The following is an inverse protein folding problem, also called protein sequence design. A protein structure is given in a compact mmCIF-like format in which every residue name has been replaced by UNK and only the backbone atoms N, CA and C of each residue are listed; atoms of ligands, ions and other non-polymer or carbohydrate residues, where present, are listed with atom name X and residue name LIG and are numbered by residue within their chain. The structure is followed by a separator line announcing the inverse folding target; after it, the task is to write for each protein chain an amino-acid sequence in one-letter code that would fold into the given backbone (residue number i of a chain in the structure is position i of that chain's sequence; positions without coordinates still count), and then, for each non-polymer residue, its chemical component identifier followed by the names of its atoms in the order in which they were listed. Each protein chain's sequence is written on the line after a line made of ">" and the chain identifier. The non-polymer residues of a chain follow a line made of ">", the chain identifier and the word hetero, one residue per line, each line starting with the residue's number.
data_IF_496004973281
#
_entry.id   IF_496004973281
#
_cell.length_a   1.000
_cell.length_b   1.000
_cell.length_c   1.000
_cell.angle_alpha   90.00
_cell.angle_beta   90.00
_cell.angle_gamma   90.00
#
_symmetry.space_group_name_H-M   'P 1'
#
loop_
_entity.id
_entity.type
_entity.pdbx_description
1 polymer ?
2 non-polymer ?
3 non-polymer ?
4 non-polymer ?
5 water ?
#
# COMPACT_ATOMS: atom_id res chain seq x y z
N UNK A 1 -25.85 -19.85 -6.07
CA UNK A 1 -24.72 -18.92 -6.05
C UNK A 1 -23.43 -19.54 -6.61
N UNK A 2 -22.52 -18.68 -7.05
CA UNK A 2 -21.20 -19.13 -7.50
C UNK A 2 -20.42 -19.80 -6.38
N UNK A 3 -20.53 -19.30 -5.16
CA UNK A 3 -19.71 -19.77 -4.04
C UNK A 3 -20.46 -20.61 -3.02
N UNK A 4 -21.73 -20.90 -3.23
CA UNK A 4 -22.44 -21.75 -2.27
C UNK A 4 -21.75 -23.12 -2.19
N UNK A 5 -21.59 -23.61 -0.96
CA UNK A 5 -20.85 -24.84 -0.67
C UNK A 5 -19.38 -24.77 -1.10
N UNK A 6 -18.83 -23.56 -1.29
CA UNK A 6 -17.43 -23.39 -1.64
C UNK A 6 -16.81 -22.38 -0.67
N UNK A 7 -15.49 -22.40 -0.57
CA UNK A 7 -14.82 -21.46 0.32
C UNK A 7 -13.72 -20.73 -0.43
N UNK A 8 -13.39 -19.55 0.07
CA UNK A 8 -12.43 -18.64 -0.55
C UNK A 8 -11.24 -18.51 0.39
N UNK A 9 -10.04 -18.52 -0.16
CA UNK A 9 -8.83 -18.21 0.60
C UNK A 9 -8.22 -16.93 0.05
N UNK A 10 -8.11 -15.93 0.92
CA UNK A 10 -7.41 -14.69 0.59
C UNK A 10 -6.01 -14.77 1.19
N UNK A 11 -4.99 -14.57 0.35
CA UNK A 11 -3.60 -14.63 0.77
C UNK A 11 -3.15 -13.23 1.11
N UNK A 12 -2.99 -12.94 2.40
CA UNK A 12 -2.50 -11.64 2.82
C UNK A 12 -3.59 -10.81 3.48
N UNK A 13 -3.32 -10.38 4.71
CA UNK A 13 -4.25 -9.52 5.42
C UNK A 13 -3.81 -8.07 5.45
N UNK A 14 -3.46 -7.50 4.30
CA UNK A 14 -3.25 -6.08 4.20
C UNK A 14 -4.58 -5.37 4.13
N UNK A 15 -4.58 -4.06 3.91
CA UNK A 15 -5.87 -3.35 3.81
C UNK A 15 -6.71 -3.86 2.64
N UNK A 16 -6.08 -4.29 1.56
CA UNK A 16 -6.84 -4.78 0.41
C UNK A 16 -7.42 -6.16 0.68
N UNK A 17 -6.60 -7.08 1.22
CA UNK A 17 -7.10 -8.42 1.52
C UNK A 17 -8.17 -8.43 2.60
N UNK A 18 -8.01 -7.59 3.64
CA UNK A 18 -9.00 -7.54 4.71
C UNK A 18 -10.31 -6.96 4.20
N UNK A 19 -10.24 -5.98 3.31
CA UNK A 19 -11.46 -5.43 2.73
C UNK A 19 -12.15 -6.46 1.85
N UNK A 20 -11.38 -7.16 1.02
CA UNK A 20 -11.91 -8.24 0.21
C UNK A 20 -12.67 -9.24 1.07
N UNK A 21 -12.06 -9.64 2.20
CA UNK A 21 -12.71 -10.57 3.12
C UNK A 21 -14.02 -10.03 3.64
N UNK A 22 -14.05 -8.76 4.03
CA UNK A 22 -15.27 -8.22 4.61
C UNK A 22 -16.39 -8.19 3.58
N UNK A 23 -16.08 -7.76 2.36
CA UNK A 23 -17.12 -7.66 1.33
C UNK A 23 -17.66 -9.02 0.94
N UNK A 24 -16.82 -10.07 0.95
CA UNK A 24 -17.33 -11.41 0.68
C UNK A 24 -18.11 -11.93 1.88
N UNK A 25 -17.55 -11.76 3.07
CA UNK A 25 -18.15 -12.37 4.26
C UNK A 25 -19.55 -11.82 4.51
N UNK A 26 -19.75 -10.53 4.25
CA UNK A 26 -21.05 -9.95 4.53
C UNK A 26 -22.12 -10.41 3.56
N UNK A 27 -21.75 -11.06 2.45
CA UNK A 27 -22.69 -11.73 1.57
C UNK A 27 -22.78 -13.22 1.84
N UNK A 28 -22.37 -13.68 3.03
CA UNK A 28 -22.57 -15.07 3.37
C UNK A 28 -21.53 -16.03 2.81
N UNK A 29 -20.36 -15.54 2.43
CA UNK A 29 -19.36 -16.38 1.78
C UNK A 29 -18.39 -16.88 2.83
N UNK A 30 -18.09 -18.18 2.77
CA UNK A 30 -17.08 -18.81 3.60
C UNK A 30 -15.70 -18.38 3.11
N UNK A 31 -15.03 -17.49 3.86
CA UNK A 31 -13.77 -16.90 3.43
C UNK A 31 -12.81 -16.89 4.62
N UNK A 32 -11.54 -17.22 4.36
CA UNK A 32 -10.47 -17.09 5.33
C UNK A 32 -9.36 -16.23 4.76
N UNK A 33 -8.66 -15.52 5.63
CA UNK A 33 -7.48 -14.72 5.25
C UNK A 33 -6.27 -15.34 5.93
N UNK A 34 -5.26 -15.69 5.15
CA UNK A 34 -4.00 -16.21 5.72
C UNK A 34 -2.96 -15.10 5.71
N UNK A 35 -2.47 -14.72 6.87
CA UNK A 35 -1.57 -13.57 7.02
C UNK A 35 -0.27 -14.01 7.69
N UNK A 36 0.86 -13.64 7.10
CA UNK A 36 2.15 -14.11 7.61
C UNK A 36 2.49 -13.51 8.97
N UNK A 37 2.00 -12.31 9.27
CA UNK A 37 2.26 -11.69 10.58
C UNK A 37 1.87 -12.63 11.71
N UNK A 38 2.72 -12.68 12.74
CA UNK A 38 2.50 -13.61 13.84
C UNK A 38 1.22 -13.32 14.62
N UNK A 39 0.82 -12.05 14.75
CA UNK A 39 -0.45 -11.73 15.42
C UNK A 39 -0.84 -10.30 15.10
N UNK A 40 -2.05 -9.92 15.54
CA UNK A 40 -2.65 -8.66 15.11
C UNK A 40 -2.00 -7.44 15.73
N UNK A 41 -1.19 -7.60 16.78
CA UNK A 41 -0.50 -6.48 17.40
C UNK A 41 0.79 -6.11 16.69
N UNK A 42 1.17 -6.85 15.64
CA UNK A 42 2.32 -6.48 14.83
C UNK A 42 2.20 -5.04 14.33
N UNK A 43 3.19 -4.22 14.64
CA UNK A 43 3.19 -2.83 14.17
C UNK A 43 3.39 -2.79 12.66
N UNK A 44 2.64 -1.94 11.98
CA UNK A 44 2.80 -1.72 10.55
C UNK A 44 3.59 -0.44 10.37
N UNK A 45 4.79 -0.56 9.81
CA UNK A 45 5.63 0.59 9.55
C UNK A 45 5.13 1.33 8.31
N UNK A 46 5.21 2.67 8.34
CA UNK A 46 4.84 3.45 7.17
C UNK A 46 4.04 4.70 7.48
N UNK A 47 3.79 5.53 6.47
CA UNK A 47 2.96 6.69 6.65
C UNK A 47 1.48 6.32 6.72
N UNK A 48 0.64 7.36 6.64
CA UNK A 48 -0.79 7.16 6.68
C UNK A 48 -1.33 6.82 5.28
N UNK A 49 -2.59 6.38 5.24
CA UNK A 49 -3.35 6.17 4.01
C UNK A 49 -4.56 7.09 3.98
N UNK A 50 -4.88 7.58 2.79
CA UNK A 50 -6.07 8.38 2.55
C UNK A 50 -6.94 7.65 1.54
N UNK A 51 -8.22 7.51 1.85
CA UNK A 51 -9.16 6.81 0.98
C UNK A 51 -9.99 7.83 0.18
N UNK A 52 -10.15 7.58 -1.11
CA UNK A 52 -10.73 8.53 -2.04
C UNK A 52 -12.21 8.23 -2.28
N UNK A 53 -12.99 9.28 -2.53
CA UNK A 53 -14.37 9.08 -2.96
C UNK A 53 -14.39 8.38 -4.30
N UNK A 54 -15.32 7.45 -4.46
CA UNK A 54 -15.42 6.66 -5.67
C UNK A 54 -14.58 5.40 -5.69
N UNK A 55 -13.61 5.27 -4.78
CA UNK A 55 -12.77 4.08 -4.79
C UNK A 55 -12.62 3.54 -3.38
N UNK A 56 -11.56 3.92 -2.68
CA UNK A 56 -11.36 3.43 -1.32
C UNK A 56 -12.55 3.70 -0.42
N UNK A 57 -13.11 4.90 -0.49
CA UNK A 57 -14.25 5.21 0.37
C UNK A 57 -15.48 4.45 -0.06
N UNK A 58 -15.59 4.09 -1.35
CA UNK A 58 -16.77 3.35 -1.81
C UNK A 58 -16.72 1.92 -1.32
N UNK A 59 -15.52 1.36 -1.18
CA UNK A 59 -15.38 0.05 -0.57
C UNK A 59 -15.78 0.09 0.90
N UNK A 60 -15.35 1.12 1.63
CA UNK A 60 -15.76 1.25 3.04
C UNK A 60 -17.26 1.45 3.17
N UNK A 61 -17.85 2.28 2.30
CA UNK A 61 -19.29 2.48 2.30
C UNK A 61 -20.04 1.17 2.13
N UNK A 62 -19.63 0.37 1.12
CA UNK A 62 -20.28 -0.90 0.87
C UNK A 62 -20.19 -1.83 2.09
N UNK A 63 -19.13 -1.70 2.87
CA UNK A 63 -18.89 -2.56 4.03
C UNK A 63 -19.55 -2.04 5.29
N UNK A 64 -20.23 -0.88 5.24
CA UNK A 64 -20.76 -0.28 6.44
C UNK A 64 -19.72 0.33 7.34
N UNK A 65 -18.55 0.66 6.80
CA UNK A 65 -17.44 1.13 7.62
C UNK A 65 -17.03 2.56 7.31
N UNK A 66 -17.78 3.27 6.46
CA UNK A 66 -17.33 4.60 6.05
C UNK A 66 -17.25 5.56 7.24
N UNK A 67 -18.24 5.51 8.14
CA UNK A 67 -18.16 6.38 9.30
C UNK A 67 -17.03 5.96 10.23
N UNK A 68 -16.82 4.65 10.38
CA UNK A 68 -15.72 4.17 11.21
C UNK A 68 -14.41 4.76 10.74
N UNK A 69 -14.18 4.75 9.42
CA UNK A 69 -12.99 5.37 8.84
C UNK A 69 -12.93 6.86 9.13
N UNK A 70 -14.04 7.59 8.92
CA UNK A 70 -14.01 9.02 9.16
C UNK A 70 -13.67 9.35 10.61
N UNK A 71 -14.15 8.53 11.55
CA UNK A 71 -13.96 8.83 12.97
C UNK A 71 -12.51 8.69 13.40
N UNK A 72 -11.73 7.87 12.69
CA UNK A 72 -10.32 7.64 13.00
C UNK A 72 -9.38 8.38 12.05
N UNK A 73 -9.91 9.01 11.01
CA UNK A 73 -9.06 9.66 10.04
C UNK A 73 -8.95 11.14 10.36
N UNK A 74 -7.98 11.78 9.74
CA UNK A 74 -7.66 13.17 10.00
C UNK A 74 -7.45 13.90 8.69
N UNK A 75 -8.28 14.89 8.35
CA UNK A 75 -7.94 15.74 7.20
C UNK A 75 -6.70 16.56 7.56
N UNK A 76 -5.79 16.68 6.61
CA UNK A 76 -4.57 17.42 6.86
C UNK A 76 -4.19 18.23 5.63
N UNK A 77 -3.74 19.45 5.88
CA UNK A 77 -3.27 20.33 4.84
C UNK A 77 -1.89 19.95 4.35
N UNK A 78 -1.37 20.77 3.45
CA UNK A 78 -0.10 20.50 2.78
C UNK A 78 0.68 21.79 2.64
N UNK A 79 1.93 21.78 3.09
CA UNK A 79 2.87 22.86 2.87
C UNK A 79 3.96 22.38 1.95
N UNK A 80 4.27 23.19 0.94
CA UNK A 80 5.47 23.03 0.13
C UNK A 80 6.52 23.98 0.67
N UNK A 81 7.70 23.45 0.99
CA UNK A 81 8.83 24.25 1.44
C UNK A 81 10.00 24.05 0.50
N UNK A 82 10.93 25.01 0.51
CA UNK A 82 12.20 24.84 -0.20
C UNK A 82 13.27 24.33 0.77
N UNK A 83 14.46 24.04 0.24
CA UNK A 83 15.53 23.46 1.04
C UNK A 83 16.06 24.41 2.12
N UNK A 84 15.73 25.70 2.07
CA UNK A 84 16.11 26.63 3.13
C UNK A 84 15.01 26.78 4.18
N UNK A 85 13.95 26.00 4.10
CA UNK A 85 12.89 26.11 5.06
C UNK A 85 11.87 27.20 4.79
N UNK A 86 11.95 27.88 3.66
CA UNK A 86 10.91 28.82 3.29
C UNK A 86 9.64 28.09 2.91
N UNK A 87 8.51 28.54 3.44
CA UNK A 87 7.22 27.98 3.06
C UNK A 87 6.80 28.63 1.73
N UNK A 88 6.78 27.84 0.66
CA UNK A 88 6.39 28.34 -0.65
C UNK A 88 4.88 28.29 -0.87
N UNK A 89 4.17 27.37 -0.21
CA UNK A 89 2.74 27.20 -0.44
C UNK A 89 2.12 26.55 0.78
N UNK A 90 0.97 27.07 1.22
CA UNK A 90 0.21 26.49 2.34
C UNK A 90 -1.22 26.26 1.90
N UNK A 91 -1.66 25.00 1.89
CA UNK A 91 -3.03 24.65 1.55
C UNK A 91 -3.62 23.88 2.72
N UNK A 92 -4.47 24.55 3.50
CA UNK A 92 -5.20 23.87 4.56
C UNK A 92 -6.45 23.25 3.99
N UNK A 93 -7.04 22.32 4.75
CA UNK A 93 -8.25 21.64 4.30
C UNK A 93 -9.44 22.54 4.57
N UNK A 94 -10.18 22.90 3.52
CA UNK A 94 -11.40 23.65 3.70
C UNK A 94 -12.48 22.72 4.25
N UNK A 95 -13.37 23.22 5.11
CA UNK A 95 -14.31 22.30 5.78
C UNK A 95 -15.15 21.48 4.82
N UNK A 96 -15.51 22.03 3.65
CA UNK A 96 -16.33 21.30 2.69
C UNK A 96 -15.56 20.17 2.00
N UNK A 97 -14.25 20.09 2.19
CA UNK A 97 -13.42 19.02 1.63
C UNK A 97 -12.85 18.11 2.70
N UNK A 98 -13.36 18.19 3.93
CA UNK A 98 -12.81 17.41 5.02
C UNK A 98 -13.08 15.91 4.87
N UNK A 99 -14.00 15.50 3.99
CA UNK A 99 -14.26 14.09 3.73
C UNK A 99 -13.61 13.60 2.44
N UNK A 100 -12.84 14.44 1.74
CA UNK A 100 -12.30 14.06 0.43
C UNK A 100 -11.29 12.92 0.55
N UNK A 101 -10.33 13.03 1.47
CA UNK A 101 -9.32 11.99 1.68
C UNK A 101 -8.58 12.22 2.99
N UNK A 102 -9.26 12.12 4.13
CA UNK A 102 -8.56 12.28 5.40
C UNK A 102 -7.61 11.11 5.65
N UNK A 103 -6.49 11.41 6.31
CA UNK A 103 -5.42 10.45 6.55
C UNK A 103 -5.75 9.55 7.74
N UNK A 104 -5.47 8.26 7.60
CA UNK A 104 -5.69 7.31 8.68
C UNK A 104 -4.42 6.49 8.87
N UNK A 105 -4.07 6.26 10.14
CA UNK A 105 -2.97 5.39 10.49
C UNK A 105 -3.23 3.95 10.02
N UNK A 106 -2.18 3.27 9.57
CA UNK A 106 -2.34 1.95 8.97
C UNK A 106 -2.75 0.90 9.99
N UNK A 107 -2.28 1.01 11.23
CA UNK A 107 -2.75 0.09 12.25
C UNK A 107 -4.22 0.36 12.60
N UNK A 108 -4.63 1.63 12.59
CA UNK A 108 -6.05 1.93 12.82
C UNK A 108 -6.93 1.33 11.74
N UNK A 109 -6.52 1.47 10.47
CA UNK A 109 -7.28 0.89 9.36
C UNK A 109 -7.35 -0.63 9.45
N UNK A 110 -6.24 -1.29 9.76
CA UNK A 110 -6.27 -2.73 9.99
C UNK A 110 -7.26 -3.09 11.09
N UNK A 111 -7.24 -2.35 12.20
CA UNK A 111 -8.14 -2.63 13.31
C UNK A 111 -9.60 -2.47 12.93
N UNK A 112 -9.92 -1.46 12.12
CA UNK A 112 -11.30 -1.27 11.64
C UNK A 112 -11.74 -2.51 10.86
N UNK A 113 -10.88 -2.98 9.96
CA UNK A 113 -11.24 -4.10 9.09
C UNK A 113 -11.33 -5.40 9.89
N UNK A 114 -10.35 -5.66 10.77
CA UNK A 114 -10.40 -6.85 11.60
C UNK A 114 -11.64 -6.85 12.48
N UNK A 115 -11.95 -5.71 13.13
CA UNK A 115 -13.11 -5.66 14.02
C UNK A 115 -14.40 -5.94 13.27
N UNK A 116 -14.44 -5.62 11.98
CA UNK A 116 -15.64 -5.88 11.19
C UNK A 116 -15.75 -7.32 10.73
N UNK A 117 -14.74 -8.15 10.94
CA UNK A 117 -14.76 -9.53 10.48
C UNK A 117 -15.22 -10.46 11.59
N UNK A 118 -15.86 -11.57 11.21
CA UNK A 118 -16.20 -12.57 12.20
C UNK A 118 -14.93 -13.14 12.82
N UNK A 119 -15.04 -13.60 14.06
CA UNK A 119 -13.88 -14.13 14.77
C UNK A 119 -13.25 -15.27 13.96
N UNK A 120 -11.92 -15.32 13.96
CA UNK A 120 -11.17 -16.38 13.30
C UNK A 120 -11.31 -16.35 11.78
N UNK A 121 -11.60 -15.19 11.21
CA UNK A 121 -11.56 -15.06 9.76
C UNK A 121 -10.12 -15.03 9.28
N UNK A 122 -9.29 -14.26 9.97
CA UNK A 122 -7.85 -14.17 9.69
C UNK A 122 -7.14 -15.28 10.47
N UNK A 123 -6.32 -16.07 9.78
CA UNK A 123 -5.45 -17.06 10.41
C UNK A 123 -4.04 -16.48 10.40
N UNK A 124 -3.54 -16.12 11.57
CA UNK A 124 -2.25 -15.48 11.71
C UNK A 124 -1.11 -16.49 11.62
N UNK A 125 0.10 -15.99 11.40
CA UNK A 125 1.30 -16.83 11.31
C UNK A 125 1.13 -17.90 10.23
N UNK A 126 0.62 -17.46 9.07
CA UNK A 126 0.39 -18.32 7.93
C UNK A 126 1.08 -17.66 6.74
N UNK A 127 2.32 -18.05 6.47
CA UNK A 127 3.05 -17.58 5.29
C UNK A 127 2.86 -18.61 4.18
N UNK A 128 2.06 -18.27 3.17
CA UNK A 128 1.87 -19.17 2.05
C UNK A 128 3.16 -19.26 1.22
N UNK A 129 3.62 -20.49 1.00
CA UNK A 129 4.79 -20.71 0.17
C UNK A 129 4.47 -21.40 -1.16
N UNK A 130 3.37 -22.15 -1.26
CA UNK A 130 3.09 -22.80 -2.53
C UNK A 130 1.61 -23.09 -2.70
N UNK A 131 1.16 -23.07 -3.95
CA UNK A 131 -0.19 -23.46 -4.33
C UNK A 131 -0.12 -24.70 -5.21
N UNK A 132 -1.12 -25.55 -5.07
CA UNK A 132 -1.22 -26.68 -5.98
C UNK A 132 -2.68 -26.91 -6.35
N UNK A 133 -3.02 -26.87 -7.64
CA UNK A 133 -4.41 -27.11 -8.06
C UNK A 133 -4.74 -28.60 -8.02
N UNK A 134 -5.85 -28.94 -7.39
CA UNK A 134 -6.38 -30.30 -7.39
C UNK A 134 -7.45 -30.48 -8.44
N UNK A 135 -8.23 -31.54 -8.28
CA UNK A 135 -9.38 -31.77 -9.16
C UNK A 135 -10.34 -30.60 -9.11
N UNK A 136 -10.69 -30.15 -7.90
CA UNK A 136 -11.58 -29.00 -7.73
C UNK A 136 -11.07 -27.97 -6.73
N UNK A 137 -10.17 -28.32 -5.82
CA UNK A 137 -9.73 -27.38 -4.80
C UNK A 137 -8.23 -27.11 -4.95
N UNK A 138 -7.84 -25.87 -4.66
CA UNK A 138 -6.43 -25.58 -4.42
C UNK A 138 -5.97 -26.19 -3.11
N UNK A 139 -4.74 -26.69 -3.07
CA UNK A 139 -4.09 -26.98 -1.80
C UNK A 139 -3.05 -25.89 -1.52
N UNK A 140 -3.16 -25.30 -0.34
CA UNK A 140 -2.33 -24.19 0.09
C UNK A 140 -1.27 -24.72 1.05
N UNK A 141 0.00 -24.46 0.76
CA UNK A 141 1.10 -24.93 1.59
C UNK A 141 1.69 -23.75 2.34
N UNK A 142 1.71 -23.85 3.67
CA UNK A 142 2.23 -22.78 4.50
C UNK A 142 3.53 -23.21 5.15
N UNK A 143 4.31 -22.23 5.57
CA UNK A 143 5.61 -22.49 6.19
C UNK A 143 5.41 -23.11 7.57
N UNK A 144 5.77 -24.39 7.71
CA UNK A 144 5.81 -25.13 8.96
C UNK A 144 4.45 -25.24 9.64
N UNK A 145 3.36 -25.08 8.89
CA UNK A 145 1.99 -25.16 9.37
C UNK A 145 1.22 -26.09 8.45
N UNK A 146 0.12 -26.68 8.93
CA UNK A 146 -0.61 -27.64 8.09
C UNK A 146 -1.29 -26.95 6.92
N UNK A 147 -1.53 -27.73 5.87
CA UNK A 147 -2.05 -27.21 4.62
C UNK A 147 -3.55 -26.94 4.74
N UNK A 148 -4.06 -26.16 3.79
CA UNK A 148 -5.48 -25.83 3.73
C UNK A 148 -5.93 -25.94 2.28
N UNK A 149 -7.25 -26.00 2.08
CA UNK A 149 -7.81 -26.07 0.73
C UNK A 149 -8.83 -24.95 0.51
N UNK A 150 -9.05 -24.60 -0.76
CA UNK A 150 -10.00 -23.57 -1.11
C UNK A 150 -10.42 -23.72 -2.57
N UNK A 151 -11.69 -23.42 -2.84
CA UNK A 151 -12.21 -23.43 -4.21
C UNK A 151 -11.70 -22.24 -5.01
N UNK A 152 -11.41 -21.13 -4.33
CA UNK A 152 -10.99 -19.90 -4.96
C UNK A 152 -9.87 -19.31 -4.13
N UNK A 153 -8.78 -18.94 -4.80
CA UNK A 153 -7.64 -18.31 -4.14
C UNK A 153 -7.52 -16.89 -4.69
N UNK A 154 -7.40 -15.92 -3.78
CA UNK A 154 -7.26 -14.52 -4.15
C UNK A 154 -5.94 -14.05 -3.57
N UNK A 155 -4.99 -13.75 -4.45
CA UNK A 155 -3.65 -13.33 -4.04
C UNK A 155 -3.72 -11.85 -3.66
N UNK A 156 -3.51 -11.54 -2.37
CA UNK A 156 -3.54 -10.16 -1.89
C UNK A 156 -2.34 -9.87 -1.00
N UNK A 157 -1.19 -10.49 -1.27
CA UNK A 157 -0.11 -10.44 -0.31
C UNK A 157 1.00 -9.50 -0.75
N UNK A 158 0.64 -8.42 -1.45
CA UNK A 158 1.54 -7.30 -1.61
C UNK A 158 2.40 -7.38 -2.84
N UNK A 159 3.23 -6.33 -2.99
CA UNK A 159 3.93 -6.12 -4.24
C UNK A 159 5.03 -7.13 -4.51
N UNK A 160 5.59 -7.72 -3.45
CA UNK A 160 6.68 -8.69 -3.63
C UNK A 160 6.19 -10.13 -3.62
N UNK A 161 4.91 -10.37 -3.93
CA UNK A 161 4.34 -11.71 -3.86
C UNK A 161 5.14 -12.69 -4.71
N UNK A 162 5.43 -13.87 -4.17
CA UNK A 162 6.08 -14.93 -4.93
C UNK A 162 5.12 -16.02 -5.39
N UNK A 163 3.82 -15.85 -5.15
CA UNK A 163 2.84 -16.88 -5.49
C UNK A 163 1.91 -16.39 -6.59
N UNK A 164 2.48 -15.81 -7.65
CA UNK A 164 1.70 -15.25 -8.74
C UNK A 164 1.69 -16.10 -10.00
N UNK A 165 2.55 -17.11 -10.10
CA UNK A 165 2.86 -17.72 -11.40
C UNK A 165 1.65 -18.39 -12.03
N UNK A 166 0.70 -18.86 -11.22
CA UNK A 166 -0.51 -19.41 -11.85
C UNK A 166 -1.34 -18.33 -12.54
N UNK A 167 -1.07 -17.06 -12.27
CA UNK A 167 -1.79 -15.95 -12.89
C UNK A 167 -0.98 -15.27 -13.99
N UNK A 168 0.32 -15.06 -13.78
CA UNK A 168 1.12 -14.35 -14.77
C UNK A 168 2.59 -14.65 -14.53
N UNK A 169 3.37 -14.56 -15.60
CA UNK A 169 4.83 -14.67 -15.51
C UNK A 169 5.51 -13.31 -15.35
N UNK A 170 4.73 -12.23 -15.30
CA UNK A 170 5.28 -10.88 -15.12
C UNK A 170 6.09 -10.82 -13.82
N UNK A 171 7.22 -10.12 -13.88
CA UNK A 171 8.12 -9.97 -12.74
C UNK A 171 8.09 -8.53 -12.22
N UNK A 172 8.24 -8.39 -10.92
CA UNK A 172 8.38 -7.05 -10.35
C UNK A 172 9.68 -6.43 -10.85
N UNK A 173 9.67 -5.11 -11.05
CA UNK A 173 10.81 -4.37 -11.58
C UNK A 173 11.17 -3.21 -10.67
N UNK A 174 12.46 -2.90 -10.59
CA UNK A 174 12.90 -1.67 -9.94
C UNK A 174 12.78 -0.50 -10.92
N UNK A 175 12.23 0.62 -10.46
CA UNK A 175 12.07 1.76 -11.36
C UNK A 175 13.29 2.66 -11.42
N UNK A 176 14.19 2.58 -10.44
CA UNK A 176 15.38 3.42 -10.43
C UNK A 176 15.38 4.53 -9.39
N UNK A 177 14.34 4.66 -8.57
CA UNK A 177 14.37 5.56 -7.43
C UNK A 177 14.41 4.77 -6.14
N UNK A 178 14.82 5.43 -5.06
CA UNK A 178 15.04 4.77 -3.79
C UNK A 178 14.47 5.64 -2.68
N UNK A 179 13.99 4.98 -1.63
CA UNK A 179 13.30 5.67 -0.53
C UNK A 179 13.89 5.25 0.80
N UNK A 180 14.16 6.24 1.65
CA UNK A 180 14.56 6.02 3.02
C UNK A 180 13.49 6.66 3.89
N UNK A 181 12.98 5.89 4.85
CA UNK A 181 11.88 6.31 5.69
C UNK A 181 12.25 6.15 7.15
N UNK A 182 11.53 6.87 8.01
CA UNK A 182 11.81 6.81 9.43
C UNK A 182 10.65 7.41 10.21
N UNK A 183 10.62 7.08 11.50
CA UNK A 183 9.70 7.68 12.45
C UNK A 183 10.48 8.43 13.51
N UNK A 184 9.96 9.58 13.92
CA UNK A 184 10.46 10.30 15.07
C UNK A 184 9.33 10.38 16.08
N UNK A 185 9.56 9.86 17.27
CA UNK A 185 8.59 9.91 18.34
C UNK A 185 8.76 11.23 19.09
N UNK A 186 7.65 11.77 19.58
CA UNK A 186 7.62 13.09 20.21
C UNK A 186 8.39 14.13 19.39
N UNK A 187 7.98 14.39 18.15
CA UNK A 187 8.77 15.32 17.31
C UNK A 187 8.76 16.75 17.83
N UNK A 188 7.70 17.16 18.54
CA UNK A 188 7.67 18.49 19.11
C UNK A 188 8.84 18.72 20.06
N UNK A 189 9.41 17.66 20.61
CA UNK A 189 10.58 17.72 21.46
C UNK A 189 11.86 17.36 20.70
N UNK A 190 11.80 16.33 19.85
CA UNK A 190 13.02 15.75 19.28
C UNK A 190 13.44 16.38 17.97
N UNK A 191 12.51 16.89 17.15
CA UNK A 191 12.85 17.75 16.01
C UNK A 191 11.97 18.99 16.01
N UNK A 192 12.11 19.85 17.03
CA UNK A 192 11.14 20.98 17.18
C UNK A 192 11.09 21.92 15.99
N UNK A 193 12.24 22.28 15.42
CA UNK A 193 12.23 23.22 14.30
C UNK A 193 11.48 22.69 13.09
N UNK A 194 11.74 21.43 12.73
CA UNK A 194 11.05 20.87 11.58
C UNK A 194 9.58 20.64 11.89
N UNK A 195 9.28 20.25 13.13
CA UNK A 195 7.90 20.09 13.54
C UNK A 195 7.14 21.41 13.41
N UNK A 196 7.76 22.51 13.86
CA UNK A 196 7.12 23.82 13.71
C UNK A 196 6.99 24.21 12.24
N UNK A 197 7.97 23.83 11.42
CA UNK A 197 7.86 24.11 9.99
C UNK A 197 6.63 23.44 9.39
N UNK A 198 6.37 22.20 9.77
CA UNK A 198 5.17 21.53 9.26
C UNK A 198 3.91 22.26 9.71
N UNK A 199 3.84 22.59 11.00
CA UNK A 199 2.76 23.41 11.55
C UNK A 199 1.40 22.75 11.30
N UNK A 200 1.30 21.49 11.70
CA UNK A 200 0.08 20.74 11.55
C UNK A 200 -0.20 20.18 10.17
N UNK A 201 0.55 20.61 9.15
CA UNK A 201 0.32 20.14 7.79
C UNK A 201 1.37 19.11 7.39
N UNK A 202 0.99 18.24 6.45
CA UNK A 202 2.01 17.49 5.73
C UNK A 202 2.93 18.46 5.00
N UNK A 203 4.17 18.03 4.77
CA UNK A 203 5.17 18.89 4.14
C UNK A 203 5.88 18.14 3.01
N UNK A 204 6.13 18.83 1.92
CA UNK A 204 6.93 18.30 0.82
C UNK A 204 7.94 19.34 0.39
N UNK A 205 9.13 18.88 0.00
CA UNK A 205 10.19 19.75 -0.45
C UNK A 205 11.06 18.99 -1.43
N UNK A 206 11.59 19.70 -2.42
CA UNK A 206 12.43 19.10 -3.45
C UNK A 206 13.58 20.04 -3.78
N UNK A 207 14.79 19.48 -3.89
CA UNK A 207 15.98 20.28 -4.20
C UNK A 207 17.03 19.36 -4.79
N UNK A 208 17.41 19.60 -6.04
CA UNK A 208 18.54 18.92 -6.70
C UNK A 208 18.39 17.39 -6.64
N UNK A 209 17.19 16.92 -6.93
CA UNK A 209 16.97 15.50 -7.10
C UNK A 209 16.67 14.76 -5.81
N UNK A 210 16.68 15.43 -4.68
CA UNK A 210 16.29 14.83 -3.41
C UNK A 210 14.91 15.34 -3.04
N UNK A 211 14.00 14.44 -2.72
CA UNK A 211 12.67 14.77 -2.26
C UNK A 211 12.52 14.40 -0.80
N UNK A 212 11.80 15.23 -0.06
CA UNK A 212 11.46 14.97 1.32
C UNK A 212 9.95 15.11 1.50
N UNK A 213 9.32 14.06 2.04
CA UNK A 213 7.93 14.09 2.46
C UNK A 213 7.87 13.89 3.96
N UNK A 214 6.89 14.50 4.62
CA UNK A 214 6.75 14.33 6.05
C UNK A 214 5.30 14.49 6.47
N UNK A 215 4.89 13.67 7.44
CA UNK A 215 3.60 13.81 8.11
C UNK A 215 3.90 14.04 9.58
N UNK A 216 3.69 15.26 10.11
CA UNK A 216 4.11 15.54 11.49
C UNK A 216 3.24 14.88 12.56
N UNK A 217 2.20 14.12 12.20
CA UNK A 217 1.31 13.59 13.22
C UNK A 217 0.60 12.34 12.73
N UNK A 218 1.35 11.23 12.63
CA UNK A 218 0.78 9.91 12.40
C UNK A 218 0.61 9.30 13.77
N UNK A 219 -0.57 9.51 14.37
CA UNK A 219 -0.89 9.08 15.74
C UNK A 219 0.23 9.48 16.73
N UNK A 220 0.65 10.73 16.63
CA UNK A 220 1.60 11.30 17.56
C UNK A 220 3.05 11.25 17.10
N UNK A 221 3.39 10.34 16.19
CA UNK A 221 4.73 10.25 15.64
C UNK A 221 4.82 11.09 14.37
N UNK A 222 6.03 11.50 14.04
CA UNK A 222 6.30 12.14 12.76
C UNK A 222 6.92 11.11 11.81
N UNK A 223 6.31 10.95 10.65
CA UNK A 223 6.83 10.03 9.64
C UNK A 223 7.38 10.85 8.49
N UNK A 224 8.56 10.46 8.01
CA UNK A 224 9.14 11.18 6.88
C UNK A 224 9.81 10.20 5.94
N UNK A 225 9.96 10.65 4.69
CA UNK A 225 10.61 9.90 3.64
C UNK A 225 11.51 10.79 2.81
N UNK A 226 12.68 10.28 2.46
CA UNK A 226 13.63 10.94 1.57
C UNK A 226 13.82 10.04 0.34
N UNK A 227 13.66 10.62 -0.85
CA UNK A 227 13.61 9.87 -2.10
C UNK A 227 14.55 10.49 -3.14
N UNK A 228 15.19 9.64 -3.93
CA UNK A 228 16.19 10.10 -4.89
C UNK A 228 16.41 8.99 -5.91
N UNK A 229 17.02 9.35 -7.04
CA UNK A 229 17.45 8.34 -7.99
C UNK A 229 18.47 7.42 -7.32
N UNK A 230 18.36 6.13 -7.60
CA UNK A 230 19.26 5.18 -6.98
C UNK A 230 20.69 5.44 -7.44
N UNK A 231 21.61 5.81 -6.54
CA UNK A 231 22.98 6.15 -6.98
C UNK A 231 23.62 5.04 -7.79
N UNK A 232 24.44 5.43 -8.77
CA UNK A 232 25.07 4.45 -9.65
C UNK A 232 26.03 3.54 -8.89
N UNK A 233 26.65 4.04 -7.82
CA UNK A 233 27.50 3.21 -6.99
C UNK A 233 26.75 2.04 -6.37
N UNK A 234 25.43 2.13 -6.26
CA UNK A 234 24.59 1.09 -5.66
C UNK A 234 24.18 0.01 -6.65
N UNK A 235 25.04 -0.45 -7.55
CA UNK A 235 24.69 -1.67 -8.28
C UNK A 235 24.76 -2.89 -7.38
N UNK A 236 25.09 -2.70 -6.10
CA UNK A 236 24.98 -3.71 -5.04
C UNK A 236 24.51 -3.08 -3.74
N UNK A 237 23.80 -1.93 -3.83
CA UNK A 237 23.31 -1.19 -2.66
C UNK A 237 24.44 -0.88 -1.68
N UNK A 238 25.66 -0.70 -2.21
CA UNK A 238 26.85 -0.57 -1.39
C UNK A 238 26.79 0.69 -0.53
N UNK A 239 27.79 0.81 0.35
CA UNK A 239 28.07 1.98 1.17
C UNK A 239 27.06 2.19 2.30
N UNK A 240 25.77 2.01 2.04
CA UNK A 240 24.75 2.30 3.04
C UNK A 240 24.20 0.98 3.58
N UNK A 241 24.56 0.68 4.82
CA UNK A 241 24.02 -0.42 5.60
C UNK A 241 22.88 0.16 6.45
N UNK A 242 21.66 -0.26 6.19
CA UNK A 242 20.55 0.37 6.89
C UNK A 242 20.38 -0.15 8.30
N UNK A 243 21.16 -1.16 8.70
CA UNK A 243 21.29 -1.58 10.09
C UNK A 243 22.19 -0.66 10.91
N UNK A 244 22.94 0.23 10.26
CA UNK A 244 23.94 1.07 10.92
C UNK A 244 23.48 2.52 10.76
N UNK A 245 22.89 3.10 11.81
CA UNK A 245 22.35 4.45 11.65
C UNK A 245 23.44 5.44 11.29
N UNK A 246 24.68 5.24 11.77
CA UNK A 246 25.76 6.17 11.46
C UNK A 246 26.06 6.18 9.96
N UNK A 247 26.06 5.01 9.32
CA UNK A 247 26.24 4.96 7.88
C UNK A 247 25.16 5.73 7.14
N UNK A 248 23.90 5.57 7.57
CA UNK A 248 22.80 6.24 6.90
C UNK A 248 22.83 7.74 7.17
N UNK A 249 23.05 8.14 8.42
CA UNK A 249 23.15 9.55 8.77
C UNK A 249 24.25 10.21 7.93
N UNK A 250 25.38 9.54 7.77
CA UNK A 250 26.48 10.12 7.02
C UNK A 250 26.11 10.33 5.56
N UNK A 251 25.46 9.33 4.96
CA UNK A 251 25.02 9.45 3.57
C UNK A 251 24.00 10.58 3.39
N UNK A 252 23.03 10.68 4.29
CA UNK A 252 21.99 11.69 4.12
C UNK A 252 22.51 13.09 4.39
N UNK A 253 23.41 13.25 5.37
CA UNK A 253 23.94 14.59 5.64
C UNK A 253 24.73 15.12 4.47
N UNK A 254 25.36 14.24 3.70
CA UNK A 254 26.05 14.68 2.49
C UNK A 254 25.07 15.07 1.41
N UNK A 255 24.03 14.26 1.20
CA UNK A 255 23.01 14.58 0.20
C UNK A 255 22.26 15.86 0.55
N UNK A 256 22.09 16.14 1.83
CA UNK A 256 21.32 17.30 2.28
C UNK A 256 22.22 18.44 2.77
N UNK A 257 23.45 18.50 2.27
CA UNK A 257 24.44 19.43 2.83
C UNK A 257 24.00 20.88 2.70
N UNK A 258 23.26 21.24 1.66
CA UNK A 258 22.84 22.63 1.55
C UNK A 258 21.39 22.85 1.98
N UNK A 259 20.82 21.92 2.74
CA UNK A 259 19.49 22.11 3.31
C UNK A 259 19.58 22.76 4.69
N UNK A 260 18.50 23.44 5.05
CA UNK A 260 18.40 24.13 6.32
C UNK A 260 18.57 23.14 7.48
N UNK A 261 19.16 23.64 8.58
CA UNK A 261 19.46 22.79 9.73
C UNK A 261 18.22 22.10 10.30
N UNK A 262 17.04 22.69 10.13
CA UNK A 262 15.83 22.00 10.60
C UNK A 262 15.69 20.64 9.95
N UNK A 263 16.00 20.55 8.64
CA UNK A 263 15.98 19.24 7.98
C UNK A 263 17.14 18.37 8.46
N UNK A 264 18.32 18.96 8.63
CA UNK A 264 19.48 18.17 9.05
C UNK A 264 19.29 17.59 10.45
N UNK A 265 18.65 18.36 11.33
CA UNK A 265 18.31 17.86 12.67
C UNK A 265 17.45 16.62 12.58
N UNK A 266 16.48 16.62 11.65
CA UNK A 266 15.64 15.47 11.41
C UNK A 266 16.48 14.21 11.16
N UNK A 267 17.45 14.32 10.25
CA UNK A 267 18.34 13.19 9.97
C UNK A 267 19.15 12.82 11.22
N UNK A 268 19.62 13.83 11.97
CA UNK A 268 20.56 13.58 13.07
C UNK A 268 19.91 12.87 14.25
N UNK A 269 18.60 13.07 14.47
CA UNK A 269 17.95 12.51 15.66
C UNK A 269 17.19 11.22 15.40
N UNK A 270 17.10 10.78 14.15
CA UNK A 270 16.39 9.56 13.81
C UNK A 270 17.10 8.35 14.41
N UNK A 271 16.36 7.48 15.10
CA UNK A 271 17.05 6.36 15.74
C UNK A 271 17.31 5.22 14.75
N UNK A 272 16.43 5.00 13.78
CA UNK A 272 16.69 3.97 12.78
C UNK A 272 15.96 4.32 11.49
N UNK A 273 16.54 3.89 10.36
CA UNK A 273 16.03 4.18 9.02
C UNK A 273 15.67 2.88 8.30
N UNK A 274 14.70 2.96 7.39
CA UNK A 274 14.33 1.84 6.53
C UNK A 274 14.53 2.25 5.09
N UNK A 275 15.40 1.53 4.37
CA UNK A 275 15.56 1.74 2.95
C UNK A 275 14.65 0.82 2.12
N UNK A 276 14.26 1.31 0.94
CA UNK A 276 13.32 0.58 0.08
C UNK A 276 13.46 1.06 -1.36
N UNK A 277 13.83 0.15 -2.25
CA UNK A 277 13.85 0.48 -3.67
C UNK A 277 12.42 0.59 -4.21
N UNK A 278 12.17 1.62 -5.01
CA UNK A 278 10.88 1.75 -5.66
C UNK A 278 10.70 0.65 -6.70
N UNK A 279 9.54 0.03 -6.71
CA UNK A 279 9.26 -1.06 -7.63
C UNK A 279 7.90 -0.89 -8.28
N UNK A 280 7.74 -1.56 -9.41
CA UNK A 280 6.48 -1.59 -10.14
C UNK A 280 6.24 -3.02 -10.62
N UNK A 281 4.98 -3.46 -10.55
CA UNK A 281 4.56 -4.72 -11.15
C UNK A 281 3.77 -4.40 -12.41
N UNK A 282 4.42 -4.32 -13.55
CA UNK A 282 3.82 -3.60 -14.69
C UNK A 282 2.65 -4.36 -15.28
N UNK A 283 1.54 -3.64 -15.48
CA UNK A 283 0.39 -4.19 -16.22
C UNK A 283 0.61 -3.97 -17.71
N UNK A 284 0.69 -5.05 -18.47
CA UNK A 284 0.91 -4.95 -19.90
C UNK A 284 -0.03 -5.85 -20.68
N UNK A 285 0.51 -6.92 -21.26
CA UNK A 285 -0.31 -7.92 -21.90
C UNK A 285 -1.20 -8.61 -20.86
N UNK A 286 -2.27 -9.22 -21.36
CA UNK A 286 -3.20 -9.91 -20.47
C UNK A 286 -2.48 -10.96 -19.64
N UNK A 287 -3.09 -11.29 -18.52
CA UNK A 287 -2.62 -12.38 -17.68
C UNK A 287 -2.94 -13.72 -18.34
N UNK A 288 -2.50 -14.81 -17.72
CA UNK A 288 -2.73 -16.13 -18.30
C UNK A 288 -4.21 -16.46 -18.32
N UNK A 289 -4.68 -16.98 -19.45
CA UNK A 289 -6.04 -17.49 -19.55
C UNK A 289 -6.05 -19.00 -19.29
N UNK A 290 -7.27 -19.52 -19.07
CA UNK A 290 -7.49 -20.96 -18.88
C UNK A 290 -6.64 -21.51 -17.73
N UNK A 291 -6.72 -20.85 -16.58
CA UNK A 291 -5.97 -21.31 -15.42
C UNK A 291 -6.57 -22.62 -14.89
N UNK A 292 -5.77 -23.45 -14.21
CA UNK A 292 -6.27 -24.79 -13.84
C UNK A 292 -7.44 -24.77 -12.85
N UNK A 293 -7.48 -23.79 -11.96
CA UNK A 293 -8.58 -23.57 -11.04
C UNK A 293 -8.72 -22.07 -10.86
N UNK A 294 -9.86 -21.59 -10.37
CA UNK A 294 -10.06 -20.13 -10.28
C UNK A 294 -9.07 -19.46 -9.33
N UNK A 295 -8.42 -18.41 -9.83
CA UNK A 295 -7.45 -17.66 -9.03
C UNK A 295 -7.28 -16.30 -9.67
N UNK A 296 -7.05 -15.28 -8.82
CA UNK A 296 -6.77 -13.93 -9.30
C UNK A 296 -5.95 -13.19 -8.24
N UNK A 297 -5.64 -11.92 -8.53
CA UNK A 297 -4.82 -11.09 -7.65
C UNK A 297 -5.44 -9.70 -7.54
N UNK A 298 -5.26 -9.09 -6.38
CA UNK A 298 -5.79 -7.75 -6.11
C UNK A 298 -4.74 -6.92 -5.37
N UNK A 299 -4.91 -5.60 -5.42
CA UNK A 299 -4.01 -4.74 -4.66
C UNK A 299 -2.62 -4.71 -5.27
N UNK A 300 -1.61 -4.47 -4.42
CA UNK A 300 -0.23 -4.37 -4.91
C UNK A 300 0.24 -5.66 -5.57
N UNK A 301 -0.30 -6.81 -5.15
CA UNK A 301 0.04 -8.05 -5.83
C UNK A 301 -0.30 -7.99 -7.31
N UNK A 302 -1.34 -7.23 -7.66
CA UNK A 302 -1.82 -7.07 -9.03
C UNK A 302 -1.16 -5.91 -9.78
N UNK A 303 -0.87 -4.79 -9.11
CA UNK A 303 -0.43 -3.60 -9.83
C UNK A 303 0.37 -2.64 -8.95
N UNK A 304 1.27 -3.18 -8.12
CA UNK A 304 2.25 -2.35 -7.43
C UNK A 304 2.81 -1.27 -8.35
N UNK A 305 2.89 -0.04 -7.84
CA UNK A 305 3.38 1.06 -8.65
C UNK A 305 4.00 2.09 -7.72
N UNK A 306 4.81 3.03 -8.25
CA UNK A 306 5.45 4.03 -7.38
C UNK A 306 4.41 4.85 -6.64
N UNK A 307 4.71 5.30 -5.42
CA UNK A 307 3.70 5.97 -4.59
C UNK A 307 3.69 7.50 -4.59
N UNK A 308 4.54 8.17 -5.37
CA UNK A 308 4.81 9.59 -5.15
C UNK A 308 3.66 10.53 -5.51
N UNK A 309 2.74 10.12 -6.39
CA UNK A 309 1.61 10.97 -6.75
C UNK A 309 0.29 10.50 -6.11
N UNK A 310 0.36 9.64 -5.09
CA UNK A 310 -0.82 9.23 -4.36
C UNK A 310 -1.54 8.02 -4.92
N UNK A 311 -0.99 7.36 -5.93
CA UNK A 311 -1.54 6.08 -6.34
C UNK A 311 -1.11 5.00 -5.36
N UNK A 312 -1.98 4.02 -5.15
CA UNK A 312 -1.62 2.93 -4.26
C UNK A 312 -2.78 2.10 -3.76
N UNK A 313 -3.28 2.43 -2.56
CA UNK A 313 -4.24 1.56 -1.92
C UNK A 313 -5.62 1.68 -2.57
N UNK A 314 -5.94 2.84 -3.13
CA UNK A 314 -7.31 3.06 -3.57
C UNK A 314 -7.66 2.22 -4.77
N UNK A 315 -6.70 1.99 -5.69
CA UNK A 315 -6.96 1.07 -6.78
C UNK A 315 -7.06 -0.37 -6.29
N UNK A 316 -6.36 -0.72 -5.21
CA UNK A 316 -6.54 -2.04 -4.63
C UNK A 316 -7.90 -2.21 -3.97
N UNK A 317 -8.37 -1.19 -3.26
CA UNK A 317 -9.71 -1.26 -2.70
C UNK A 317 -10.78 -1.29 -3.78
N UNK A 318 -10.51 -0.65 -4.92
CA UNK A 318 -11.41 -0.79 -6.07
C UNK A 318 -11.46 -2.22 -6.58
N UNK A 319 -10.30 -2.89 -6.61
CA UNK A 319 -10.27 -4.30 -6.97
C UNK A 319 -11.21 -5.11 -6.11
N UNK A 320 -11.11 -4.92 -4.79
CA UNK A 320 -11.91 -5.72 -3.86
C UNK A 320 -13.39 -5.45 -4.05
N UNK A 321 -13.73 -4.20 -4.30
CA UNK A 321 -15.14 -3.85 -4.51
C UNK A 321 -15.68 -4.51 -5.77
N UNK A 322 -14.94 -4.40 -6.87
CA UNK A 322 -15.42 -4.95 -8.14
C UNK A 322 -15.46 -6.47 -8.08
N UNK A 323 -14.38 -7.08 -7.58
CA UNK A 323 -14.30 -8.54 -7.58
C UNK A 323 -15.35 -9.14 -6.65
N UNK A 324 -15.53 -8.56 -5.46
CA UNK A 324 -16.53 -9.10 -4.55
C UNK A 324 -17.93 -8.96 -5.13
N UNK A 325 -18.23 -7.84 -5.77
CA UNK A 325 -19.54 -7.69 -6.41
C UNK A 325 -19.75 -8.72 -7.51
N UNK A 326 -18.73 -8.95 -8.35
CA UNK A 326 -18.87 -9.94 -9.41
C UNK A 326 -19.09 -11.34 -8.86
N UNK A 327 -18.45 -11.66 -7.73
CA UNK A 327 -18.58 -12.99 -7.14
C UNK A 327 -19.93 -13.21 -6.49
N UNK A 328 -20.68 -12.13 -6.21
CA UNK A 328 -21.89 -12.24 -5.41
C UNK A 328 -23.15 -11.66 -6.06
N UNK A 329 -23.05 -10.96 -7.19
CA UNK A 329 -24.28 -10.38 -7.74
C UNK A 329 -25.11 -11.40 -8.52
N UNK A 330 -24.59 -12.60 -8.78
CA UNK A 330 -25.33 -13.63 -9.48
C UNK A 330 -25.52 -13.41 -10.97
N UNK A 331 -24.75 -12.50 -11.59
CA UNK A 331 -24.86 -12.27 -13.03
C UNK A 331 -23.93 -13.15 -13.85
N UNK A 332 -22.94 -13.77 -13.23
CA UNK A 332 -21.93 -14.53 -13.96
C UNK A 332 -22.19 -16.02 -13.84
N UNK A 333 -21.89 -16.74 -14.92
CA UNK A 333 -22.12 -18.19 -14.99
C UNK A 333 -21.04 -19.00 -14.30
N UNK A 334 -19.87 -18.44 -14.08
CA UNK A 334 -18.84 -19.19 -13.38
C UNK A 334 -17.96 -18.22 -12.62
N UNK A 335 -17.20 -18.78 -11.67
CA UNK A 335 -16.22 -17.98 -10.96
C UNK A 335 -15.18 -17.42 -11.93
N UNK A 336 -14.79 -18.21 -12.94
CA UNK A 336 -13.80 -17.75 -13.90
C UNK A 336 -14.28 -16.49 -14.62
N UNK A 337 -15.56 -16.45 -14.98
CA UNK A 337 -16.08 -15.31 -15.74
C UNK A 337 -16.23 -14.08 -14.86
N UNK A 338 -16.61 -14.27 -13.59
CA UNK A 338 -16.59 -13.16 -12.64
C UNK A 338 -15.18 -12.60 -12.50
N UNK A 339 -14.18 -13.48 -12.42
CA UNK A 339 -12.77 -13.06 -12.32
C UNK A 339 -12.36 -12.29 -13.57
N UNK A 340 -12.61 -12.88 -14.75
CA UNK A 340 -12.29 -12.25 -16.01
C UNK A 340 -12.84 -10.83 -16.11
N UNK A 341 -14.09 -10.63 -15.69
CA UNK A 341 -14.67 -9.31 -15.75
C UNK A 341 -13.97 -8.33 -14.81
N UNK A 342 -13.61 -8.79 -13.60
CA UNK A 342 -12.81 -7.96 -12.70
C UNK A 342 -11.47 -7.60 -13.34
N UNK A 343 -10.73 -8.60 -13.84
CA UNK A 343 -9.40 -8.31 -14.37
C UNK A 343 -9.48 -7.36 -15.56
N UNK A 344 -10.50 -7.51 -16.41
CA UNK A 344 -10.61 -6.61 -17.56
C UNK A 344 -10.79 -5.16 -17.12
N UNK A 345 -11.62 -4.91 -16.10
CA UNK A 345 -11.78 -3.54 -15.62
C UNK A 345 -10.50 -3.03 -14.99
N UNK A 346 -9.85 -3.88 -14.18
CA UNK A 346 -8.68 -3.46 -13.43
C UNK A 346 -7.52 -3.12 -14.35
N UNK A 347 -7.41 -3.82 -15.48
CA UNK A 347 -6.35 -3.46 -16.41
C UNK A 347 -6.53 -2.04 -16.95
N UNK A 348 -7.77 -1.56 -17.06
CA UNK A 348 -7.98 -0.22 -17.59
C UNK A 348 -7.54 0.84 -16.58
N UNK A 349 -8.23 0.93 -15.42
CA UNK A 349 -7.83 1.93 -14.42
C UNK A 349 -6.47 1.61 -13.79
N UNK A 350 -6.05 0.34 -13.77
CA UNK A 350 -4.72 0.03 -13.25
C UNK A 350 -3.62 0.54 -14.15
N UNK A 351 -3.79 0.36 -15.48
CA UNK A 351 -2.79 0.86 -16.41
C UNK A 351 -2.74 2.38 -16.41
N UNK A 352 -3.90 3.04 -16.29
CA UNK A 352 -3.90 4.49 -16.22
C UNK A 352 -3.19 4.96 -14.96
N UNK A 353 -3.50 4.34 -13.83
CA UNK A 353 -2.82 4.73 -12.60
C UNK A 353 -1.32 4.49 -12.71
N UNK A 354 -0.91 3.38 -13.33
CA UNK A 354 0.52 3.11 -13.47
C UNK A 354 1.19 4.12 -14.40
N UNK A 355 0.55 4.44 -15.52
CA UNK A 355 1.12 5.43 -16.42
C UNK A 355 1.32 6.76 -15.72
N UNK A 356 0.30 7.20 -14.97
CA UNK A 356 0.41 8.47 -14.26
C UNK A 356 1.48 8.41 -13.19
N UNK A 357 1.55 7.32 -12.43
CA UNK A 357 2.57 7.22 -11.38
C UNK A 357 3.96 7.17 -11.99
N UNK A 358 4.13 6.49 -13.12
CA UNK A 358 5.44 6.42 -13.75
C UNK A 358 5.83 7.77 -14.36
N UNK A 359 4.88 8.44 -15.02
CA UNK A 359 5.18 9.76 -15.57
C UNK A 359 5.50 10.73 -14.45
N UNK A 360 4.69 10.74 -13.41
CA UNK A 360 4.96 11.58 -12.26
C UNK A 360 6.36 11.32 -11.68
N UNK A 361 6.74 10.05 -11.57
CA UNK A 361 8.06 9.71 -11.05
C UNK A 361 9.16 10.33 -11.90
N UNK A 362 9.06 10.18 -13.23
CA UNK A 362 10.02 10.79 -14.15
C UNK A 362 10.14 12.28 -13.89
N UNK A 363 9.02 12.96 -13.69
CA UNK A 363 9.03 14.41 -13.56
C UNK A 363 9.60 14.85 -12.23
N UNK A 364 9.21 14.18 -11.13
CA UNK A 364 9.59 14.65 -9.80
C UNK A 364 11.07 14.48 -9.50
N UNK A 365 11.79 13.68 -10.29
CA UNK A 365 13.20 13.41 -10.03
C UNK A 365 14.11 13.97 -11.10
N UNK A 366 13.59 14.80 -11.98
CA UNK A 366 14.46 15.63 -12.81
C UNK A 366 15.21 16.61 -11.91
N UNK A 367 16.50 16.86 -12.18
CA UNK A 367 17.32 17.61 -11.21
C UNK A 367 16.76 18.98 -10.83
N UNK A 368 16.02 19.61 -11.74
CA UNK A 368 15.48 20.95 -11.53
C UNK A 368 13.98 20.94 -11.19
N UNK A 369 13.47 19.85 -10.62
CA UNK A 369 12.05 19.79 -10.31
C UNK A 369 11.71 20.64 -9.10
N UNK A 370 10.57 21.34 -9.19
CA UNK A 370 9.94 22.01 -8.07
C UNK A 370 8.45 21.66 -8.08
N UNK A 371 7.88 21.54 -6.88
CA UNK A 371 6.45 21.28 -6.73
C UNK A 371 5.63 22.47 -7.23
X LIG B 1 0.19 -4.79 1.56
X LIG B 1 -0.25 -3.60 2.33
X LIG B 1 1.63 -4.94 1.18
X LIG B 1 -0.40 -6.16 2.27
X LIG B 1 0.17 -7.43 1.98
X LIG B 1 -0.10 -8.31 3.19
X LIG B 1 0.25 -9.67 2.91
X LIG B 1 0.74 -7.89 4.41
X LIG B 1 -0.10 -7.87 5.55
X LIG B 1 1.82 -9.01 4.47
X LIG B 1 2.27 -9.30 5.75
X LIG B 1 1.07 -10.22 3.92
X LIG B 1 1.85 -11.27 3.31
X LIG B 1 2.96 -11.12 2.50
X LIG B 1 3.42 -12.26 2.04
X LIG B 1 2.59 -13.23 2.56
X LIG B 1 2.54 -14.64 2.44
X LIG B 1 3.42 -15.35 1.76
X LIG B 1 1.54 -15.29 3.07
X LIG B 1 0.66 -14.61 3.78
X LIG B 1 0.61 -13.28 3.96
X LIG B 1 1.59 -12.63 3.34
X LIG B 1 -0.75 4.35 -0.99
X LIG B 1 -1.78 5.21 -0.87
X LIG B 1 -2.88 4.89 -1.27
X LIG B 1 -1.44 6.41 -0.29
X LIG B 1 -0.17 6.76 0.15
X LIG B 1 0.04 7.85 0.66
X LIG B 1 0.84 5.78 -0.02
X LIG B 1 2.14 6.07 0.41
X LIG B 1 3.10 5.11 0.22
X LIG B 1 4.41 5.34 0.61
X LIG B 1 5.40 4.40 0.44
X LIG B 1 6.81 4.71 0.88
X LIG B 1 5.08 3.17 -0.15
X LIG B 1 6.12 2.11 -0.35
X LIG B 1 3.77 2.93 -0.54
X LIG B 1 2.78 3.87 -0.37
X LIG B 1 1.46 3.60 -0.80
X LIG B 1 0.54 4.59 -0.59
X LIG B 1 1.10 2.30 -1.39
X LIG B 1 0.15 1.49 -0.48
X LIG B 1 0.49 1.54 0.88
X LIG B 1 -0.11 0.08 -1.02
X LIG B 1 -0.83 0.25 -2.20
X LIG B 1 -0.93 -0.80 -0.07
X LIG B 1 -0.22 -1.16 1.10
X LIG B 1 -1.39 -2.05 -0.84
X LIG B 1 -2.02 -2.88 0.09
X LIG B 1 -2.14 -4.48 -0.19
X LIG B 1 -3.10 -4.96 0.86
X LIG B 1 -2.35 -4.81 -1.64
X LIG B 1 -0.62 -4.97 0.16
X LIG C 1 6.81 8.45 3.06
X LIG C 1 2.95 13.18 3.45
X LIG C 1 4.06 11.79 3.32
X LIG C 1 5.08 9.43 0.51
X LIG C 1 4.76 11.43 4.45
X LIG C 1 0.89 10.81 -1.04
X LIG C 1 5.57 10.39 4.24
X LIG C 1 -1.67 11.55 -0.24
X LIG C 1 5.65 9.78 3.03
X LIG C 1 4.96 10.11 1.86
X LIG C 1 4.10 11.21 2.05
X LIG C 1 7.33 8.40 1.42
X LIG C 1 8.60 7.91 1.32
X LIG C 1 9.14 7.82 0.09
X LIG C 1 8.38 8.24 -1.02
X LIG C 1 7.07 8.75 -0.87
X LIG C 1 6.51 8.84 0.38
X LIG C 1 4.48 10.02 -0.70
X LIG C 1 2.96 9.68 -0.75
X LIG C 1 2.18 10.90 -1.43
X LIG C 1 0.76 11.32 0.14
X LIG C 1 -0.65 11.66 0.61
X LIG C 1 -1.32 11.79 -1.48
X LIG C 1 0.09 11.43 -1.90
X LIG C 1 -2.67 12.33 0.12
X LIG D 1 -1.18 -21.51 15.08
X LIG D 1 -1.49 -22.62 16.03
X LIG D 1 -2.26 -21.56 14.04
X LIG D 1 -1.22 -20.18 15.78
X LIG D 1 0.16 -21.70 14.43
X LIG E 1 -5.02 5.04 -6.99
X LIG E 1 -4.37 3.77 -6.50
X LIG E 1 -6.51 4.85 -7.11
X LIG E 1 -4.71 6.15 -6.04
X LIG E 1 -4.55 5.39 -8.38
X LIG F 1 -19.93 19.16 3.33
X LIG F 1 -18.95 18.67 2.30
X LIG F 1 -20.09 18.12 4.41
X LIG F 1 -19.45 20.47 3.93
X LIG F 1 -21.26 19.39 2.67
#
# INVERSE_FOLDING_TARGET
>A
NLLSDKNVAIIGGGPVGLTMAKLLQQNGIDVSVYERDNDREARIFGGTLDLHKGSGQEAMKKAGLLQTYYDLALPMGVNIADEKGNILSTKNVKPENRFDNPEINRNDLRAILLNSLENDTVIWDRKLVMLEPGKKKWTLTFENKPSETADLVIIANGGMSKVRKFVTDTEVEETGTFNIQADIHHPEVNCPGFFQLCNGNRLMAAHQGNLLFANPNNNGALHFGISFKTPDEWKNQTQVDFQNRNSVVDFLLKEFSDWDERYKELIRVTSSFVGLATRIFPLGKSWKSKRPLPITMIGDAAHLMPPFAGQGVNSGLMDALILSDNLTNGKFNSIEEAIENYEQQMFIYGKEAQEESTQNEIEMFKPDFTF
>B hetero
1 FDA PA O1A O2A O5B C5B C4B O4B C3B O3B C2B O2B C1B N9A C8A N7A C5A C6A N6A N1A C2A N3A C4A N1 C2 O2 N3 C4 O4 C4X N5 C5X C6 C7 C7M C8 C8M C9 C9A N10 C10 C1' C2' O2' C3' O3' C4' O4' C5' O5' P O1P O2P O3P
>C hetero
1 P77 S CL C1 N1 C2 N2 C3 N3 C4 C5 C6 C7 C8 C9 C10 C11 C12 C13 C14 C15 C16 C17 C18 C19 C20
>D hetero
1 SO4 S O1 O2 O3 O4
>E hetero
1 SO4 S O1 O2 O3 O4
>F hetero
1 SO4 S O1 O2 O3 O4
#
